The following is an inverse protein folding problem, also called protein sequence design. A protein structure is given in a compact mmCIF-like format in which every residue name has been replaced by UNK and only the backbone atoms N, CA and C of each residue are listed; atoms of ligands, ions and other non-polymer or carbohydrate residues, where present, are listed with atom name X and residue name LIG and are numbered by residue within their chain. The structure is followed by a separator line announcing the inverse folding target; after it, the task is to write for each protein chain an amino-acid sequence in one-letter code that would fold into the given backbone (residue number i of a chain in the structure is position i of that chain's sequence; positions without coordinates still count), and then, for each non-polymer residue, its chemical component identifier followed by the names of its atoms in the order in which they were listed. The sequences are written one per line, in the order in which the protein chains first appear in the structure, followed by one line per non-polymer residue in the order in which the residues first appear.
data_IF_513908828192
#
_entry.id   IF_513908828192
#
_cell.length_a   1.000
_cell.length_b   1.000
_cell.length_c   1.000
_cell.angle_alpha   90.00
_cell.angle_beta   90.00
_cell.angle_gamma   90.00
#
_symmetry.space_group_name_H-M   'P 1'
#
loop_
_entity.id
_entity.type
_entity.pdbx_description
1 polymer ?
#
# COMPACT_ATOMS: atom_id res chain seq x y z
N UNK A 1 -84.43 46.99 22.66
CA UNK A 1 -84.67 47.29 21.24
C UNK A 1 -83.00 47.88 20.85
N UNK A 2 -81.91 47.03 20.77
CA UNK A 2 -80.84 46.94 20.01
C UNK A 2 -80.26 47.43 19.08
N UNK A 3 -78.82 48.44 18.78
CA UNK A 3 -78.24 48.52 17.52
C UNK A 3 -77.02 48.00 17.77
N UNK A 4 -76.68 46.90 16.92
CA UNK A 4 -74.78 46.62 17.09
C UNK A 4 -74.29 47.54 16.49
N UNK A 5 -73.07 48.03 16.92
CA UNK A 5 -71.89 49.17 16.43
C UNK A 5 -71.01 48.28 16.00
N UNK A 6 -71.04 48.26 13.83
CA UNK A 6 -70.05 47.34 14.18
C UNK A 6 -68.78 47.98 13.14
N UNK A 7 -68.08 46.88 13.88
CA UNK A 7 -66.59 47.49 14.02
C UNK A 7 -66.16 46.73 12.56
N UNK A 8 -65.63 47.85 11.84
CA UNK A 8 -65.17 47.38 10.13
C UNK A 8 -63.23 47.24 10.30
N UNK A 9 -63.27 45.76 10.78
CA UNK A 9 -61.55 45.70 10.83
C UNK A 9 -61.40 45.65 9.53
N UNK A 10 -61.02 46.87 8.68
CA UNK A 10 -59.93 46.90 7.62
C UNK A 10 -59.22 47.01 7.64
N UNK A 11 -57.77 46.66 9.10
CA UNK A 11 -56.64 46.49 8.76
C UNK A 11 -55.59 46.54 7.81
N UNK A 12 -56.01 47.36 6.48
CA UNK A 12 -55.05 46.88 5.14
C UNK A 12 -53.57 47.17 5.47
N UNK A 13 -52.88 45.83 5.82
CA UNK A 13 -51.22 45.84 6.24
C UNK A 13 -51.28 46.54 4.78
N UNK A 14 -50.72 47.67 4.70
CA UNK A 14 -49.97 48.39 3.64
C UNK A 14 -48.41 47.46 3.47
N UNK A 15 -48.17 46.77 2.32
CA UNK A 15 -46.94 46.42 2.37
C UNK A 15 -45.98 47.45 2.13
N UNK A 16 -45.15 48.06 2.82
CA UNK A 16 -43.96 49.00 2.85
C UNK A 16 -43.55 48.48 1.26
N UNK A 17 -43.83 48.94 0.47
CA UNK A 17 -43.27 49.29 -1.26
C UNK A 17 -42.22 50.08 -0.88
N UNK A 18 -40.86 48.94 -0.92
CA UNK A 18 -39.72 49.91 -0.57
C UNK A 18 -39.13 51.28 -1.78
N UNK A 19 -40.28 51.24 -2.78
CA UNK A 19 -39.16 51.32 -4.22
C UNK A 19 -39.82 53.44 -4.18
N UNK A 20 -40.54 53.84 -2.93
CA UNK A 20 -40.61 55.09 -2.60
C UNK A 20 -39.79 55.85 -1.94
N UNK A 21 -39.01 55.10 -1.20
CA UNK A 21 -37.71 55.71 -0.73
C UNK A 21 -36.67 55.38 -1.22
N UNK A 22 -35.80 56.63 -2.40
CA UNK A 22 -34.29 56.01 -3.34
C UNK A 22 -33.71 54.67 -2.69
N UNK A 23 -33.89 54.32 -1.70
CA UNK A 23 -32.78 53.20 -1.36
C UNK A 23 -33.00 52.14 -2.19
N UNK A 24 -31.71 52.40 -3.18
CA UNK A 24 -31.23 51.12 -3.96
C UNK A 24 -30.96 49.98 -2.99
N UNK A 25 -31.31 48.71 -3.79
CA UNK A 25 -30.86 47.80 -3.40
C UNK A 25 -29.51 47.60 -2.81
N UNK A 26 -28.77 47.29 -1.65
CA UNK A 26 -27.13 46.70 -2.18
C UNK A 26 -27.21 46.15 -2.82
N UNK A 27 -26.07 46.28 -4.07
CA UNK A 27 -25.95 45.35 -4.63
C UNK A 27 -24.65 44.46 -4.15
N UNK A 28 -24.35 43.29 -3.04
CA UNK A 28 -23.37 42.96 -2.68
C UNK A 28 -22.76 42.93 -4.25
N UNK A 29 -21.90 42.79 -4.81
CA UNK A 29 -20.97 42.50 -5.72
C UNK A 29 -19.94 40.90 -4.97
N UNK A 30 -20.45 39.82 -5.73
CA UNK A 30 -19.45 38.67 -5.26
C UNK A 30 -17.99 38.92 -4.92
N UNK A 31 -17.32 39.48 -4.20
CA UNK A 31 -16.09 39.62 -4.62
C UNK A 31 -15.24 38.13 -5.50
N UNK A 32 -15.04 38.08 -6.37
CA UNK A 32 -14.30 36.99 -6.79
C UNK A 32 -13.29 37.04 -5.81
N UNK A 33 -12.92 35.61 -5.34
CA UNK A 33 -11.92 35.20 -4.59
C UNK A 33 -10.51 34.94 -5.68
N UNK A 34 -9.49 35.82 -4.85
CA UNK A 34 -8.29 35.57 -5.77
C UNK A 34 -7.83 34.07 -5.39
N UNK A 35 -7.38 33.53 -6.52
CA UNK A 35 -6.45 32.33 -6.91
C UNK A 35 -5.65 32.05 -5.63
N UNK A 36 -5.00 33.16 -4.67
CA UNK A 36 -4.48 32.83 -3.39
C UNK A 36 -5.13 32.39 -2.41
N UNK A 37 -6.55 33.45 -2.17
CA UNK A 37 -7.62 32.61 -1.03
C UNK A 37 -8.21 31.27 -1.25
N UNK A 38 -8.34 30.99 -2.62
CA UNK A 38 -8.95 30.08 -2.82
C UNK A 38 -8.09 28.95 -2.21
N UNK A 39 -6.41 28.99 -3.12
CA UNK A 39 -5.46 28.52 -2.65
C UNK A 39 -5.01 27.86 -1.55
N UNK A 40 -5.03 29.04 -0.67
CA UNK A 40 -4.80 28.57 0.97
C UNK A 40 -6.33 27.81 1.65
N UNK A 41 -7.16 27.77 1.28
CA UNK A 41 -8.60 27.52 1.43
C UNK A 41 -8.56 26.27 1.06
N UNK A 42 -8.28 25.59 0.42
CA UNK A 42 -8.09 24.51 -0.47
C UNK A 42 -6.70 23.91 0.14
N UNK A 43 -5.32 24.06 -0.10
CA UNK A 43 -4.55 23.83 0.32
C UNK A 43 -4.68 22.64 1.90
N UNK A 44 -5.67 22.44 2.53
CA UNK A 44 -5.13 21.80 3.47
C UNK A 44 -5.51 20.37 2.95
N UNK A 45 -6.86 20.57 2.42
CA UNK A 45 -7.72 19.41 1.90
C UNK A 45 -6.56 18.44 1.22
N UNK A 46 -6.07 19.59 0.20
CA UNK A 46 -5.39 18.95 -0.89
C UNK A 46 -4.31 17.92 -0.18
N UNK A 47 -3.24 18.51 0.70
CA UNK A 47 -2.46 17.69 2.01
C UNK A 47 -3.02 16.75 1.96
N UNK A 48 -4.31 17.08 3.04
CA UNK A 48 -5.01 15.61 3.86
C UNK A 48 -5.20 14.70 2.69
N UNK A 49 -5.48 14.69 1.64
CA UNK A 49 -5.93 13.74 0.26
C UNK A 49 -4.63 13.23 0.32
N UNK A 50 -3.83 14.04 0.10
CA UNK A 50 -2.61 13.47 -0.52
C UNK A 50 -1.62 12.76 0.53
N UNK A 51 -2.08 13.02 1.26
CA UNK A 51 -1.35 11.91 2.42
C UNK A 51 -2.56 10.69 2.88
N UNK A 52 -3.46 10.80 2.97
CA UNK A 52 -4.50 9.58 2.88
C UNK A 52 -4.24 8.69 1.74
N UNK A 53 -4.17 9.64 0.78
CA UNK A 53 -3.69 8.62 -0.78
C UNK A 53 -2.37 7.72 -0.89
N UNK A 54 -1.66 8.55 -0.16
CA UNK A 54 0.00 7.93 0.35
C UNK A 54 -0.38 7.24 1.54
N UNK A 55 -1.14 7.18 2.51
CA UNK A 55 -1.14 6.28 3.51
C UNK A 55 -1.86 4.81 2.48
N UNK A 56 -2.81 5.03 1.77
CA UNK A 56 -3.55 3.70 0.88
C UNK A 56 -2.92 2.81 0.33
N UNK A 57 -2.04 4.10 -0.25
CA UNK A 57 -0.86 3.43 -1.67
C UNK A 57 0.10 2.32 -0.74
N UNK A 58 0.53 2.92 0.36
CA UNK A 58 1.20 2.08 1.22
C UNK A 58 0.52 0.60 2.00
N UNK A 59 -0.64 0.76 1.62
CA UNK A 59 -1.56 -0.93 1.86
C UNK A 59 -1.40 -1.34 0.73
N UNK A 60 -1.43 -0.87 -0.37
CA UNK A 60 -1.39 -1.66 -1.37
C UNK A 60 -0.08 -2.56 -1.52
N UNK A 61 -0.08 -3.94 -2.20
CA UNK A 61 0.40 -4.95 -2.33
C UNK A 61 1.32 -4.30 -4.06
N UNK A 62 2.56 -4.04 -3.54
CA UNK A 62 3.68 -3.37 -4.48
C UNK A 62 4.45 -2.12 -4.20
N UNK A 63 4.05 -1.54 -2.85
CA UNK A 63 4.65 -0.40 -2.44
C UNK A 63 6.10 -0.96 -1.71
N UNK A 64 6.20 -1.83 -2.25
CA UNK A 64 7.95 -2.82 -1.72
C UNK A 64 9.00 -2.51 -2.35
N UNK A 65 8.21 -2.86 -3.85
CA UNK A 65 9.23 -2.41 -4.92
C UNK A 65 9.73 -1.07 -4.94
N UNK A 66 11.41 -0.79 -4.85
CA UNK A 66 11.87 0.21 -5.27
C UNK A 66 11.67 0.67 -6.68
N UNK A 67 11.32 2.18 -7.00
CA UNK A 67 11.59 2.77 -8.31
C UNK A 67 12.71 2.35 -9.19
N UNK A 68 12.18 1.75 -10.30
CA UNK A 68 13.63 1.06 -11.31
C UNK A 68 14.50 1.39 -11.60
N UNK A 69 14.80 3.16 -11.18
CA UNK A 69 16.31 3.79 -11.29
C UNK A 69 16.96 3.07 -9.73
N UNK A 70 16.17 2.78 -8.90
CA UNK A 70 17.06 2.33 -7.62
C UNK A 70 17.02 1.09 -7.53
N UNK A 71 16.58 0.28 -8.48
CA UNK A 71 16.97 -1.05 -8.62
C UNK A 71 18.27 -1.65 -9.99
N UNK A 72 18.74 -2.43 -9.72
CA UNK A 72 19.78 -3.58 -9.79
C UNK A 72 19.34 -3.91 -12.01
N UNK A 73 20.28 -3.98 -12.23
CA UNK A 73 20.07 -5.02 -13.51
C UNK A 73 19.31 -6.75 -12.95
N UNK A 74 17.94 -6.69 -13.71
CA UNK A 74 17.47 -8.16 -13.77
C UNK A 74 18.63 -9.18 -13.97
N UNK A 75 18.69 -10.11 -12.94
CA UNK A 75 19.41 -11.12 -12.31
C UNK A 75 18.36 -12.25 -13.33
N UNK A 76 18.29 -12.97 -14.44
CA UNK A 76 17.92 -14.29 -14.82
C UNK A 76 18.64 -15.42 -13.68
N UNK A 77 17.24 -16.22 -13.34
CA UNK A 77 17.83 -17.27 -12.10
C UNK A 77 16.83 -18.73 -12.68
N UNK A 78 17.32 -19.60 -12.21
CA UNK A 78 16.15 -20.56 -12.43
C UNK A 78 17.31 -21.75 -11.90
N UNK A 79 16.27 -23.44 -11.78
CA UNK A 79 17.02 -23.99 -11.50
C UNK A 79 16.13 -25.72 -10.65
N UNK A 80 16.16 -26.59 -10.17
CA UNK A 80 15.72 -26.95 -9.53
C UNK A 80 16.08 -27.17 -7.49
N UNK A 81 15.54 -26.11 -6.93
CA UNK A 81 15.23 -25.40 -5.21
C UNK A 81 14.69 -26.82 -4.73
N UNK A 82 16.19 -27.45 -3.69
CA UNK A 82 15.40 -28.71 -2.67
C UNK A 82 15.53 -27.78 -1.40
N UNK A 83 15.25 -28.55 -0.30
CA UNK A 83 15.30 -27.72 1.09
C UNK A 83 16.34 -27.78 1.30
N UNK A 84 17.23 -26.73 1.99
CA UNK A 84 18.71 -27.08 2.52
C UNK A 84 19.13 -27.96 3.99
N UNK A 85 19.55 -28.70 3.43
CA UNK A 85 19.88 -30.03 4.53
C UNK A 85 21.60 -29.95 4.78
N UNK A 86 22.03 -31.10 5.16
CA UNK A 86 23.57 -30.83 5.69
C UNK A 86 24.18 -31.49 4.04
N UNK A 87 25.28 -30.39 3.83
CA UNK A 87 25.89 -30.84 2.34
C UNK A 87 25.09 -29.85 1.06
N UNK A 88 25.26 -28.25 2.19
CA UNK A 88 25.14 -27.35 0.89
C UNK A 88 24.88 -27.68 -0.35
N UNK A 89 23.33 -27.63 -0.49
CA UNK A 89 23.21 -27.44 -2.03
C UNK A 89 23.34 -26.21 -2.08
N UNK A 90 23.71 -26.16 -3.75
CA UNK A 90 23.63 -24.68 -4.27
C UNK A 90 22.50 -23.88 -4.75
N UNK A 91 21.44 -24.78 -4.60
CA UNK A 91 20.17 -24.28 -4.96
C UNK A 91 19.16 -25.17 -3.75
N UNK A 92 18.93 -24.21 -2.99
CA UNK A 92 17.97 -24.32 -1.32
C UNK A 92 17.43 -23.86 -1.14
N UNK A 93 15.90 -23.81 -0.40
CA UNK A 93 15.39 -22.73 0.58
C UNK A 93 15.60 -22.84 1.80
N UNK A 94 15.84 -22.10 2.39
CA UNK A 94 16.31 -22.06 4.42
C UNK A 94 15.20 -21.51 4.74
N UNK A 95 14.00 -21.06 4.86
CA UNK A 95 12.69 -20.62 5.46
C UNK A 95 11.79 -19.99 4.43
N UNK A 96 10.73 -19.60 4.66
CA UNK A 96 9.81 -19.44 3.48
C UNK A 96 9.94 -17.93 3.10
N UNK A 97 10.77 -17.27 3.45
CA UNK A 97 11.38 -15.87 2.71
C UNK A 97 13.10 -15.84 2.06
N UNK A 98 13.93 -16.50 2.79
CA UNK A 98 15.29 -17.17 2.72
C UNK A 98 15.52 -18.23 1.46
N UNK A 99 16.25 -17.77 0.60
CA UNK A 99 16.53 -18.87 -0.28
C UNK A 99 18.46 -18.94 -0.98
N UNK A 100 19.18 -20.08 -1.04
CA UNK A 100 20.15 -19.96 -1.45
C UNK A 100 20.45 -20.20 -3.14
N UNK A 101 21.96 -19.61 -3.88
CA UNK A 101 22.13 -19.81 -5.00
C UNK A 101 23.58 -19.73 -4.65
N UNK A 102 24.50 -21.36 -4.39
CA UNK A 102 25.83 -21.05 -4.85
C UNK A 102 26.60 -20.29 -3.73
N UNK A 103 27.24 -19.69 -3.28
CA UNK A 103 27.87 -19.14 -2.04
C UNK A 103 26.64 -18.10 -1.73
N UNK A 104 25.47 -17.21 -2.65
CA UNK A 104 24.75 -16.49 -2.62
C UNK A 104 23.53 -16.81 -1.21
N UNK A 105 22.92 -16.07 -0.14
CA UNK A 105 22.32 -16.08 0.76
C UNK A 105 20.73 -15.12 0.18
N UNK A 106 19.63 -14.84 -0.46
CA UNK A 106 18.87 -14.39 -0.53
C UNK A 106 17.11 -14.36 -0.02
N UNK A 107 17.39 -12.87 0.74
CA UNK A 107 16.19 -12.75 1.76
C UNK A 107 15.16 -12.11 0.92
N UNK A 108 13.62 -12.79 0.74
CA UNK A 108 12.84 -11.90 -0.78
C UNK A 108 12.22 -10.84 0.95
N UNK A 109 12.16 -9.64 -0.14
CA UNK A 109 11.86 -8.19 0.51
C UNK A 109 10.39 -8.34 0.02
N UNK A 110 9.42 -7.21 1.51
CA UNK A 110 7.96 -7.07 1.39
C UNK A 110 7.30 -8.31 1.86
N UNK A 111 7.98 -9.11 2.51
CA UNK A 111 7.48 -10.32 3.24
C UNK A 111 8.09 -10.79 4.36
N UNK A 112 7.38 -11.27 5.35
CA UNK A 112 7.91 -12.00 6.47
C UNK A 112 7.25 -13.20 6.66
N UNK A 113 7.71 -14.40 6.88
CA UNK A 113 7.24 -15.53 7.01
C UNK A 113 7.99 -16.30 8.46
N UNK A 114 6.86 -17.14 9.20
CA UNK A 114 7.45 -18.07 10.31
C UNK A 114 9.04 -18.81 10.24
N UNK A 115 10.09 -18.49 11.34
CA UNK A 115 10.98 -19.07 11.16
C UNK A 115 11.23 -20.91 10.79
N UNK A 116 12.12 -21.72 10.63
CA UNK A 116 11.74 -23.31 10.76
C UNK A 116 12.41 -23.45 12.66
N UNK A 117 13.07 -22.03 12.72
CA UNK A 117 13.43 -22.44 14.03
C UNK A 117 11.99 -21.79 14.97
N UNK A 118 11.26 -22.48 14.97
CA UNK A 118 10.36 -22.50 15.89
C UNK A 118 9.91 -22.34 17.44
N UNK A 119 9.26 -21.55 17.60
CA UNK A 119 9.27 -21.50 19.06
C UNK A 119 8.31 -22.18 19.69
N UNK A 120 7.13 -22.57 18.81
CA UNK A 120 5.87 -23.48 18.95
C UNK A 120 5.12 -24.10 17.52
N UNK A 121 4.55 -25.13 17.54
CA UNK A 121 4.05 -26.17 17.00
C UNK A 121 3.50 -25.40 15.77
N UNK A 122 2.76 -24.42 16.07
CA UNK A 122 1.58 -23.92 14.71
C UNK A 122 2.48 -23.18 14.66
N UNK A 123 3.25 -22.08 14.63
CA UNK A 123 4.93 -21.64 13.93
C UNK A 123 5.76 -22.39 13.10
N UNK A 124 5.60 -23.40 13.48
CA UNK A 124 6.46 -24.99 12.92
C UNK A 124 5.69 -25.07 11.72
N UNK A 125 4.54 -25.45 11.75
CA UNK A 125 3.77 -25.73 11.03
C UNK A 125 3.61 -25.04 9.98
N UNK A 126 3.34 -23.33 10.07
CA UNK A 126 3.30 -22.34 9.18
C UNK A 126 4.55 -21.95 8.65
N UNK A 127 5.89 -22.32 8.83
CA UNK A 127 6.95 -22.09 8.90
C UNK A 127 7.40 -23.24 7.61
N UNK A 128 6.85 -24.08 7.47
CA UNK A 128 6.89 -25.58 6.66
C UNK A 128 5.85 -25.08 5.71
N UNK A 129 4.95 -25.08 5.80
CA UNK A 129 4.25 -24.50 4.64
C UNK A 129 4.80 -23.32 3.15
N UNK A 130 4.97 -22.55 4.45
CA UNK A 130 5.64 -21.18 3.88
C UNK A 130 6.96 -21.47 3.04
N UNK A 131 7.95 -22.37 3.64
CA UNK A 131 9.20 -23.20 3.05
C UNK A 131 8.50 -23.68 1.79
N UNK A 132 7.33 -24.79 1.79
CA UNK A 132 6.81 -25.22 0.62
C UNK A 132 6.47 -24.29 -0.60
N UNK A 133 5.51 -23.44 -0.50
CA UNK A 133 5.09 -22.29 -1.31
C UNK A 133 6.58 -21.82 -2.04
N UNK A 134 7.42 -21.21 -1.22
CA UNK A 134 8.44 -20.70 -1.86
C UNK A 134 9.33 -21.42 -2.70
N UNK A 135 9.51 -22.84 -2.11
CA UNK A 135 9.87 -23.62 -3.30
C UNK A 135 9.23 -24.00 -3.86
N UNK A 136 7.88 -24.18 -4.00
CA UNK A 136 7.64 -24.39 -5.40
C UNK A 136 7.09 -23.47 -6.63
N UNK A 137 7.09 -22.30 -5.50
CA UNK A 137 6.93 -20.92 -6.69
C UNK A 137 8.54 -20.97 -7.40
N UNK A 138 9.84 -21.05 -6.70
CA UNK A 138 11.09 -21.12 -7.32
C UNK A 138 10.81 -22.13 -8.35
N UNK A 139 10.29 -23.67 -8.38
CA UNK A 139 10.82 -24.13 -9.26
C UNK A 139 9.18 -24.44 -10.68
N UNK A 140 8.77 -23.17 -10.36
CA UNK A 140 7.77 -23.37 -11.55
C UNK A 140 8.51 -22.79 -13.12
N UNK A 141 9.74 -22.51 -12.46
CA UNK A 141 10.93 -21.78 -13.90
C UNK A 141 11.40 -21.41 -13.60
N UNK A 142 12.27 -20.55 -14.67
CA UNK A 142 13.13 -19.00 -14.83
C UNK A 142 12.26 -17.72 -14.27
N UNK A 143 12.91 -17.19 -13.20
CA UNK A 143 12.39 -15.90 -12.96
C UNK A 143 13.81 -15.16 -12.78
N UNK A 144 13.19 -13.64 -12.69
CA UNK A 144 14.35 -12.52 -12.45
C UNK A 144 14.20 -11.74 -10.51
N UNK A 145 15.46 -11.89 -10.63
CA UNK A 145 16.01 -11.04 -8.98
C UNK A 145 16.50 -10.00 -9.97
N UNK A 146 16.08 -8.73 -8.99
CA UNK A 146 16.60 -7.56 -8.45
C UNK A 146 17.10 -7.46 -7.35
N UNK A 147 17.95 -6.35 -6.88
CA UNK A 147 18.11 -5.66 -5.72
C UNK A 147 18.08 -3.87 -5.71
N UNK A 148 17.77 -3.43 -4.32
CA UNK A 148 18.54 -1.86 -4.25
C UNK A 148 19.12 -1.58 -4.35
N UNK A 149 19.54 -0.44 -4.88
CA UNK A 149 21.46 -0.40 -5.10
C UNK A 149 21.58 0.28 -3.76
N UNK A 150 21.13 0.64 -3.12
CA UNK A 150 21.25 1.81 -2.12
C UNK A 150 21.39 1.03 -0.79
N UNK A 151 20.52 -0.22 -0.65
CA UNK A 151 20.77 -1.17 0.39
C UNK A 151 20.47 -2.50 -0.38
N UNK A 152 21.58 -2.77 -0.68
CA UNK A 152 21.79 -4.02 -1.52
C UNK A 152 21.77 -5.55 -0.48
N UNK A 153 22.41 -5.46 0.30
CA UNK A 153 21.95 -6.62 1.12
C UNK A 153 21.92 -5.86 3.07
N UNK A 154 21.50 -7.04 4.16
CA UNK A 154 21.03 -6.86 5.37
C UNK A 154 22.19 -6.85 6.17
N UNK A 155 21.92 -6.47 7.34
CA UNK A 155 23.17 -6.62 8.75
C UNK A 155 23.53 -7.27 8.84
N UNK A 156 23.43 -8.85 8.03
CA UNK A 156 24.09 -10.19 7.97
C UNK A 156 24.70 -10.09 7.00
N UNK A 157 24.55 -9.92 5.89
CA UNK A 157 25.06 -9.87 4.71
C UNK A 157 24.04 -11.05 3.51
N UNK A 158 22.88 -11.01 4.22
CA UNK A 158 21.99 -11.83 3.04
C UNK A 158 21.42 -10.73 1.87
N UNK A 159 21.37 -10.59 0.73
CA UNK A 159 21.21 -9.92 -0.05
C UNK A 159 19.42 -9.65 -0.38
N UNK A 160 18.72 -8.53 -0.43
CA UNK A 160 17.49 -7.77 0.04
C UNK A 160 16.91 -8.48 -1.93
N UNK A 161 16.58 -9.15 -1.95
CA UNK A 161 16.07 -9.69 -3.09
C UNK A 161 14.55 -9.33 -3.54
N UNK A 162 14.48 -8.90 -4.46
CA UNK A 162 13.24 -9.00 -5.22
C UNK A 162 12.82 -9.46 -6.32
N UNK A 163 12.08 -10.74 -6.16
CA UNK A 163 11.86 -11.78 -7.13
C UNK A 163 10.45 -11.63 -7.89
N UNK A 164 10.41 -11.90 -9.74
CA UNK A 164 9.28 -11.70 -10.05
C UNK A 164 9.40 -13.04 -11.46
N UNK A 165 8.58 -13.20 -11.82
CA UNK A 165 8.47 -13.70 -13.60
C UNK A 165 7.64 -12.93 -14.12
N UNK A 166 8.45 -12.17 -15.06
CA UNK A 166 7.79 -11.62 -16.58
C UNK A 166 7.08 -12.44 -17.16
N UNK A 167 5.53 -12.74 -17.27
CA UNK A 167 5.17 -13.81 -18.75
C UNK A 167 4.92 -12.54 -20.13
N UNK A 168 4.47 -13.53 -21.10
CA UNK A 168 4.05 -12.85 -21.94
C UNK A 168 3.10 -11.86 -22.17
N UNK A 169 3.08 -10.42 -22.95
CA UNK A 169 2.33 -9.34 -22.78
C UNK A 169 2.65 -8.78 -21.83
N UNK A 170 3.84 -8.59 -20.91
CA UNK A 170 4.47 -8.02 -19.71
C UNK A 170 3.76 -8.17 -18.21
N UNK A 171 2.72 -9.19 -18.46
CA UNK A 171 2.40 -9.39 -16.71
C UNK A 171 3.39 -9.92 -15.78
N UNK A 172 3.48 -9.04 -14.60
CA UNK A 172 4.74 -9.32 -13.41
C UNK A 172 3.58 -10.14 -12.40
N UNK A 173 4.18 -11.52 -11.94
CA UNK A 173 3.86 -12.64 -10.90
C UNK A 173 5.25 -12.07 -9.97
N UNK A 174 4.92 -11.67 -8.99
CA UNK A 174 6.06 -11.42 -7.77
C UNK A 174 5.63 -12.45 -6.76
N UNK A 175 6.91 -12.92 -6.56
CA UNK A 175 6.94 -13.89 -5.50
C UNK A 175 6.21 -13.53 -4.24
N UNK A 176 7.04 -11.90 -3.81
CA UNK A 176 6.10 -11.89 -2.49
C UNK A 176 4.55 -11.59 -2.38
N UNK A 177 4.02 -10.99 -3.18
CA UNK A 177 2.21 -11.04 -3.81
C UNK A 177 2.04 -12.51 -4.05
N UNK A 178 2.14 -13.51 -4.78
CA UNK A 178 2.06 -15.12 -4.01
C UNK A 178 2.25 -15.49 -2.58
N UNK A 179 3.77 -15.24 -2.37
CA UNK A 179 3.48 -15.62 -0.65
C UNK A 179 2.80 -15.32 0.16
N UNK A 180 1.88 -13.95 0.71
CA UNK A 180 1.35 -13.15 0.78
C UNK A 180 -0.19 -14.15 0.69
N UNK A 181 -0.72 -14.07 -0.37
CA UNK A 181 -1.86 -14.75 -0.59
C UNK A 181 -2.48 -16.51 -0.49
N UNK A 182 -0.78 -17.17 -0.91
CA UNK A 182 -1.06 -18.68 -1.17
C UNK A 182 0.09 -19.31 -0.03
N UNK A 183 1.32 -18.52 0.00
CA UNK A 183 2.47 -19.07 1.24
C UNK A 183 2.08 -19.14 2.60
N UNK A 184 1.48 -17.88 3.10
CA UNK A 184 1.01 -17.98 4.48
C UNK A 184 1.84 -16.60 4.66
N UNK A 185 2.37 -15.82 4.46
CA UNK A 185 3.60 -14.55 4.59
C UNK A 185 2.69 -13.89 4.43
N UNK A 186 3.13 -12.72 5.93
CA UNK A 186 2.84 -11.64 6.06
C UNK A 186 3.36 -10.23 5.28
N UNK A 187 2.22 -9.33 5.20
CA UNK A 187 3.29 -7.93 4.35
C UNK A 187 4.07 -7.62 5.59
N UNK A 188 5.59 -7.38 5.22
CA UNK A 188 6.15 -6.64 5.79
C UNK A 188 7.50 -5.39 5.14
N UNK A 189 7.21 -4.01 6.39
CA UNK A 189 7.60 -2.49 5.28
C UNK A 189 9.38 -2.47 5.99
N UNK A 190 9.44 -3.39 6.93
CA UNK A 190 10.50 -3.19 8.21
C UNK A 190 10.59 -2.69 9.33
N UNK A 191 10.33 -2.91 10.48
CA UNK A 191 9.88 -2.64 11.49
C UNK A 191 9.40 -4.15 12.75
N UNK A 192 8.73 -3.63 13.69
CA UNK A 192 8.15 -5.21 14.08
C UNK A 192 7.59 -6.02 13.73
N UNK A 193 8.42 -7.79 13.79
CA UNK A 193 7.77 -8.37 13.35
C UNK A 193 6.52 -8.66 14.60
N UNK A 194 5.12 -9.45 13.87
CA UNK A 194 4.22 -9.80 14.50
C UNK A 194 4.68 -11.29 14.81
N UNK A 195 4.58 -12.21 16.10
CA UNK A 195 4.52 -12.91 16.73
C UNK A 195 3.86 -14.52 15.78
N UNK A 196 4.37 -15.55 15.52
CA UNK A 196 3.68 -16.65 14.74
C UNK A 196 2.75 -17.99 16.01
N UNK A 197 3.59 -17.34 17.34
CA UNK A 197 2.52 -18.33 18.20
C UNK A 197 1.55 -16.94 18.53
#
# INVERSE_FOLDING_TARGET
MAKPVRFHTARRRRAFSAKGYGIRPARFRRRRKTWREVWRTVRPWVFGIALLAIAALHQLAGFFEPPRFLQSAPQSMGGVFTRCGPGRGALCVVDGDTFKRGPDTYRVTGIDTAELKAACPAEALQAEASTRALQDWLNRGPFQVTTRIDEPADRYGRTLAIVKRVGEGGREDRLADHMIREGGARSYSGGFRATWC
#
